data_IF_525127043498
#
_entry.id   IF_525127043498
#
_cell.length_a   1.000
_cell.length_b   1.000
_cell.length_c   1.000
_cell.angle_alpha   90.00
_cell.angle_beta   90.00
_cell.angle_gamma   90.00
#
_symmetry.space_group_name_H-M   'P 1'
#
loop_
_entity.id
_entity.type
_entity.pdbx_description
1 polymer ?
#
# COMPACT_ATOMS: atom_id res chain seq x y z
N UNK A 1 -21.74 -5.56 5.97
CA UNK A 1 -21.49 -6.85 5.18
C UNK A 1 -21.46 -7.82 5.57
N UNK A 2 -22.45 -8.95 5.71
CA UNK A 2 -21.44 -10.37 6.47
C UNK A 2 -21.52 -11.09 5.23
N UNK A 3 -19.97 -12.49 5.20
CA UNK A 3 -20.30 -13.18 4.34
C UNK A 3 -22.05 -13.77 4.07
N UNK A 4 -21.93 -13.81 2.47
CA UNK A 4 -23.52 -14.05 1.87
C UNK A 4 -24.43 -13.40 1.81
N UNK A 5 -24.12 -12.28 2.22
CA UNK A 5 -25.65 -11.16 1.58
C UNK A 5 -25.36 -10.75 0.49
N UNK A 6 -26.56 -10.93 0.11
CA UNK A 6 -27.19 -10.76 -1.46
C UNK A 6 -27.10 -8.97 -1.28
N UNK A 7 -26.49 -8.34 -1.71
CA UNK A 7 -26.19 -7.08 -2.20
C UNK A 7 -26.37 -6.40 -3.44
N UNK A 8 -27.67 -5.89 -3.93
CA UNK A 8 -27.55 -4.96 -5.02
C UNK A 8 -27.24 -3.70 -5.12
N UNK A 9 -26.28 -3.59 -5.70
CA UNK A 9 -25.73 -2.57 -6.38
C UNK A 9 -26.84 -1.51 -7.25
N UNK A 10 -26.82 -0.34 -6.78
CA UNK A 10 -27.47 1.02 -7.53
C UNK A 10 -26.61 1.65 -8.43
N UNK A 11 -25.23 1.02 -8.58
CA UNK A 11 -24.64 1.74 -9.77
C UNK A 11 -24.09 0.13 -10.29
N UNK A 12 -23.65 0.35 -11.64
CA UNK A 12 -23.26 -0.56 -12.49
C UNK A 12 -21.33 -0.51 -12.08
N UNK A 13 -20.99 -1.96 -11.40
CA UNK A 13 -19.40 -1.56 -10.89
C UNK A 13 -18.58 -1.32 -12.45
N UNK A 14 -18.10 -0.38 -12.32
CA UNK A 14 -16.71 0.15 -13.62
C UNK A 14 -15.13 -0.91 -13.16
N UNK A 15 -14.89 -0.93 -13.98
CA UNK A 15 -13.46 -1.72 -14.15
C UNK A 15 -12.05 -0.62 -14.29
N UNK A 16 -11.45 -0.54 -13.00
CA UNK A 16 -10.12 0.41 -13.78
C UNK A 16 -9.17 -0.66 -14.41
N UNK A 17 -8.16 -0.05 -15.40
CA UNK A 17 -7.87 -0.70 -16.24
C UNK A 17 -6.38 -0.44 -16.09
N UNK A 18 -5.77 0.52 -16.02
CA UNK A 18 -4.57 0.69 -14.92
C UNK A 18 -4.99 1.26 -13.66
N UNK A 19 -4.34 0.13 -12.74
CA UNK A 19 -4.92 0.26 -10.96
C UNK A 19 -3.70 1.11 -10.77
N UNK A 20 -2.69 1.09 -10.93
CA UNK A 20 -1.49 2.02 -10.59
C UNK A 20 -1.32 3.69 -10.77
N UNK A 21 -1.66 3.67 -11.94
CA UNK A 21 -1.66 5.05 -12.64
C UNK A 21 -3.13 5.86 -12.13
N UNK A 22 -3.97 5.15 -11.99
CA UNK A 22 -5.35 5.84 -10.95
C UNK A 22 -4.79 6.00 -9.21
N UNK A 23 -4.09 5.09 -9.04
CA UNK A 23 -3.88 5.25 -7.58
C UNK A 23 -2.58 6.24 -7.47
N UNK A 24 -1.92 6.35 -8.26
CA UNK A 24 -1.29 7.06 -8.57
C UNK A 24 -1.34 9.04 -8.62
N UNK A 25 -2.05 9.09 -9.55
CA UNK A 25 -2.89 9.92 -10.27
C UNK A 25 -3.94 10.45 -8.54
N UNK A 26 -4.56 9.71 -7.76
CA UNK A 26 -5.14 9.70 -6.23
C UNK A 26 -3.94 9.91 -5.33
N UNK A 27 -2.64 9.43 -5.16
CA UNK A 27 -1.69 10.45 -4.26
C UNK A 27 -0.81 11.18 -4.50
N UNK A 28 -0.81 11.67 -5.44
CA UNK A 28 0.01 12.64 -6.36
C UNK A 28 -0.42 14.31 -5.14
N UNK A 29 0.86 14.45 -4.77
CA UNK A 29 1.28 15.80 -4.08
C UNK A 29 0.12 15.82 -2.63
N UNK A 30 -0.04 14.04 -2.07
CA UNK A 30 -0.49 14.12 -0.73
C UNK A 30 0.55 13.45 0.07
N UNK A 31 -0.12 13.62 1.69
CA UNK A 31 0.70 12.51 2.42
C UNK A 31 -0.30 11.34 2.54
N UNK A 32 0.68 10.59 2.00
CA UNK A 32 0.40 8.60 2.15
C UNK A 32 1.10 8.17 2.92
N UNK A 33 -0.19 7.57 3.59
CA UNK A 33 -0.09 6.04 4.17
C UNK A 33 -0.15 4.51 3.76
N UNK A 34 0.48 4.03 3.39
CA UNK A 34 0.99 2.83 2.72
C UNK A 34 0.52 1.42 4.01
N UNK A 35 0.21 0.77 4.23
CA UNK A 35 -0.21 -0.35 5.07
C UNK A 35 -0.21 -1.69 4.23
N UNK A 36 0.26 -2.34 4.88
CA UNK A 36 1.20 -3.77 4.13
C UNK A 36 2.05 -3.22 2.84
N UNK A 37 3.09 -2.07 3.47
CA UNK A 37 3.98 -1.83 2.71
C UNK A 37 4.55 -2.21 1.89
N UNK A 38 5.07 -3.89 2.91
CA UNK A 38 6.63 -4.84 2.39
C UNK A 38 5.87 -5.48 1.63
N UNK A 39 4.46 -6.20 1.83
CA UNK A 39 3.73 -6.68 0.26
C UNK A 39 4.24 -7.81 -0.54
N UNK A 40 5.37 -8.55 0.42
CA UNK A 40 6.27 -9.37 -1.17
C UNK A 40 7.64 -9.01 -1.38
N UNK A 41 7.87 -7.92 -0.67
CA UNK A 41 9.06 -7.26 -1.00
C UNK A 41 10.37 -8.00 -1.62
N UNK A 42 10.59 -9.06 -1.28
CA UNK A 42 11.35 -9.84 -1.76
C UNK A 42 11.47 -10.50 -3.19
N UNK A 43 10.44 -10.02 -4.02
CA UNK A 43 9.74 -10.33 -5.57
C UNK A 43 10.03 -9.38 -5.91
N UNK A 44 10.52 -8.08 -5.09
CA UNK A 44 10.94 -6.57 -6.11
C UNK A 44 12.04 -5.81 -5.75
N UNK A 45 12.82 -6.31 -4.98
CA UNK A 45 13.86 -5.79 -4.40
C UNK A 45 15.11 -6.98 -4.58
N UNK A 46 16.19 -6.48 -5.52
CA UNK A 46 16.33 -4.83 -6.09
C UNK A 46 15.89 -4.09 -6.89
N UNK A 47 15.74 -5.58 -8.31
CA UNK A 47 15.64 -5.03 -9.65
C UNK A 47 14.66 -5.36 -10.19
N UNK A 48 13.08 -5.26 -9.42
CA UNK A 48 11.84 -4.96 -9.97
C UNK A 48 11.09 -3.54 -9.00
N UNK A 49 11.71 -2.60 -8.59
CA UNK A 49 10.98 -1.93 -7.62
C UNK A 49 9.96 -1.12 -8.51
N UNK A 50 9.83 -1.04 -10.10
CA UNK A 50 8.58 -0.69 -10.43
C UNK A 50 7.12 -1.01 -10.85
N UNK A 51 7.61 -2.40 -10.39
CA UNK A 51 6.40 -2.94 -9.59
C UNK A 51 5.74 -3.20 -8.56
N UNK A 52 6.92 -2.73 -7.74
CA UNK A 52 6.50 -2.43 -6.06
C UNK A 52 5.41 -1.00 -6.00
N UNK A 53 4.24 -0.86 -5.29
CA UNK A 53 3.11 0.02 -5.10
C UNK A 53 3.90 1.18 -4.10
N UNK A 54 4.77 0.27 -3.21
CA UNK A 54 5.15 1.58 -2.37
C UNK A 54 6.65 2.70 -2.63
N UNK A 55 6.72 2.23 -4.10
CA UNK A 55 7.88 2.72 -4.36
C UNK A 55 7.30 3.64 -5.73
N UNK A 56 6.51 3.04 -6.55
CA UNK A 56 5.72 3.64 -6.84
C UNK A 56 5.00 5.21 -6.43
N UNK A 57 4.13 5.02 -5.55
CA UNK A 57 3.77 5.98 -4.53
C UNK A 57 4.94 6.98 -4.21
N UNK A 58 6.16 6.60 -3.31
CA UNK A 58 7.22 7.44 -2.88
C UNK A 58 7.44 8.29 -4.32
N UNK A 59 7.44 8.27 -5.79
CA UNK A 59 8.53 9.52 -6.97
C UNK A 59 6.62 9.75 -7.12
N UNK A 60 5.70 9.79 -6.33
CA UNK A 60 4.39 11.09 -6.75
C UNK A 60 3.85 11.57 -5.20
N UNK A 61 4.13 10.66 -4.03
CA UNK A 61 3.49 11.58 -3.29
C UNK A 61 4.36 12.68 -2.72
N UNK A 62 3.47 13.75 -1.60
CA UNK A 62 3.97 14.58 -1.21
C UNK A 62 5.26 14.01 0.08
N UNK A 63 4.47 13.07 1.19
CA UNK A 63 5.18 12.26 1.92
C UNK A 63 4.21 11.02 1.95
N UNK A 64 5.51 9.84 2.02
CA UNK A 64 4.92 8.24 1.93
C UNK A 64 5.32 7.87 3.35
N UNK A 65 4.38 7.63 4.37
CA UNK A 65 4.99 6.53 5.11
C UNK A 65 4.39 5.11 4.80
N UNK A 66 5.69 3.93 4.86
CA UNK A 66 4.79 2.49 5.01
C UNK A 66 4.73 1.54 6.39
N UNK A 67 4.04 1.16 6.49
CA UNK A 67 3.77 0.29 7.79
C UNK A 67 3.55 -1.01 7.59
N UNK A 68 4.03 -1.70 8.06
CA UNK A 68 4.19 -3.28 8.04
C UNK A 68 3.99 -4.45 9.19
N UNK A 69 3.64 -5.59 9.30
CA UNK A 69 3.98 -6.19 10.38
C UNK A 69 4.86 -7.43 10.41
N UNK A 70 5.61 -7.33 8.74
CA UNK A 70 6.23 -8.46 8.27
C UNK A 70 7.91 -7.84 8.80
N UNK A 71 8.15 -8.47 9.67
CA UNK A 71 9.74 -7.90 10.16
C UNK A 71 10.72 -8.09 9.14
N UNK A 72 10.54 -9.23 8.62
CA UNK A 72 11.40 -9.52 7.17
C UNK A 72 11.55 -9.14 6.50
N UNK A 73 10.34 -8.56 5.97
CA UNK A 73 10.52 -7.63 4.54
C UNK A 73 10.66 -6.31 5.13
N UNK A 74 10.40 -6.09 6.33
CA UNK A 74 11.11 -4.77 6.84
C UNK A 74 12.89 -4.41 6.48
N UNK A 75 13.21 -5.65 7.28
CA UNK A 75 14.70 -5.76 7.73
C UNK A 75 15.33 -5.79 6.11
N UNK A 76 14.47 -6.86 5.17
CA UNK A 76 15.13 -6.87 3.98
C UNK A 76 14.99 -5.48 2.82
N UNK A 77 13.74 -4.61 3.19
CA UNK A 77 14.05 -3.15 2.50
C UNK A 77 14.74 -2.43 2.98
N UNK A 78 15.38 -2.31 4.09
CA UNK A 78 16.17 -1.21 5.29
C UNK A 78 17.46 -1.27 4.61
N UNK A 79 18.00 -3.09 3.82
CA UNK A 79 18.86 -3.00 3.13
C UNK A 79 19.27 -2.20 2.06
N UNK A 80 18.24 -2.25 1.59
CA UNK A 80 18.50 -1.31 0.09
C UNK A 80 17.94 0.28 0.70
N UNK A 81 18.00 0.63 1.37
CA UNK A 81 17.47 2.14 2.20
C UNK A 81 16.00 2.78 2.03
N UNK A 82 15.02 1.41 2.33
CA UNK A 82 13.84 1.96 2.16
C UNK A 82 13.46 1.57 3.48
N UNK A 83 12.62 2.60 4.62
CA UNK A 83 12.20 3.25 5.67
C UNK A 83 10.48 1.97 5.78
N UNK A 84 10.18 1.21 6.58
CA UNK A 84 8.94 0.87 6.84
C UNK A 84 8.53 0.46 8.30
N UNK A 85 7.95 1.20 8.69
CA UNK A 85 7.18 0.70 10.29
C UNK A 85 6.72 -0.21 10.58
N UNK A 86 7.28 -0.80 11.72
CA UNK A 86 6.85 -1.83 12.14
C UNK A 86 4.99 -1.75 12.82
N UNK A 87 3.87 -1.97 12.55
CA UNK A 87 3.01 -1.48 13.15
C UNK A 87 1.80 -2.45 12.50
N UNK A 88 1.34 -2.45 13.69
CA UNK A 88 -0.12 -3.75 13.48
C UNK A 88 -1.58 -2.35 13.11
N UNK A 89 -1.89 -2.20 12.02
CA UNK A 89 -3.27 -1.24 11.66
C UNK A 89 -4.49 -2.35 12.43
N UNK A 90 -4.62 -3.60 12.38
CA UNK A 90 -5.80 -4.40 13.22
C UNK A 90 -6.79 -3.99 14.13
N UNK A 91 -5.58 -3.56 14.93
CA UNK A 91 -5.98 -3.62 16.96
C UNK A 91 -6.26 -2.32 17.36
N UNK A 92 -5.70 -1.23 16.05
CA UNK A 92 -5.24 0.42 16.50
C UNK A 92 -6.88 0.52 17.24
N UNK A 93 -6.94 1.45 18.08
CA UNK A 93 -7.93 1.90 18.68
C UNK A 93 -7.83 3.39 18.07
N UNK A 94 -9.04 3.75 17.39
CA UNK A 94 -9.08 5.09 16.54
C UNK A 94 -9.23 6.31 17.25
N UNK A 95 -9.41 6.27 18.20
CA UNK A 95 -9.50 7.13 19.33
C UNK A 95 -11.16 7.53 18.98
N UNK A 96 -11.69 7.83 19.99
CA UNK A 96 -13.31 7.73 19.93
C UNK A 96 -13.46 9.37 21.12
#
# INVERSE_FOLDING_TARGET
MRVNDLVRLEIKPRRINDLFGYIEGLASDKDVLNVGAAGGIKGYLPDNQSVWLHHRLGAVAASLTGVDIDQEGIDHASKYGVEILNANCEDRALGR
#
